data_IF_202695757267
#
_entry.id   IF_202695757267
#
_cell.length_a   1.000
_cell.length_b   1.000
_cell.length_c   1.000
_cell.angle_alpha   90.00
_cell.angle_beta   90.00
_cell.angle_gamma   90.00
#
_symmetry.space_group_name_H-M   'P 1'
#
loop_
_entity.id
_entity.type
_entity.pdbx_description
1 polymer ?
#
# COMPACT_ATOMS: atom_id res chain seq x y z
N UNK A 1 23.50 -9.16 -3.24
CA UNK A 1 24.26 -8.37 -4.87
C UNK A 1 22.96 -9.67 -5.78
N UNK A 2 23.27 -10.58 -5.99
CA UNK A 2 22.01 -11.17 -6.69
C UNK A 2 20.40 -11.16 -6.44
N UNK A 3 20.15 -10.93 -5.74
CA UNK A 3 18.68 -10.78 -5.55
C UNK A 3 18.49 -9.09 -6.16
N UNK A 4 19.12 -7.76 -6.23
CA UNK A 4 19.31 -6.77 -6.71
C UNK A 4 19.30 -7.06 -7.82
N UNK A 5 19.96 -7.61 -8.57
CA UNK A 5 20.52 -7.96 -10.37
C UNK A 5 18.89 -8.54 -10.39
N UNK A 6 18.17 -9.73 -9.96
CA UNK A 6 17.08 -10.11 -9.56
C UNK A 6 15.89 -8.79 -10.65
N UNK A 7 15.93 -7.86 -9.08
CA UNK A 7 15.10 -6.84 -8.79
C UNK A 7 14.96 -6.18 -10.49
N UNK A 8 16.59 -5.80 -10.48
CA UNK A 8 17.07 -4.78 -11.69
C UNK A 8 16.46 -5.49 -13.51
N UNK A 9 16.82 -7.07 -13.46
CA UNK A 9 16.24 -7.74 -14.51
C UNK A 9 14.48 -7.55 -14.60
N UNK A 10 13.81 -7.87 -13.17
CA UNK A 10 12.70 -8.03 -13.73
C UNK A 10 12.28 -6.45 -14.16
N UNK A 11 12.73 -4.97 -13.73
CA UNK A 11 12.45 -3.92 -14.24
C UNK A 11 12.85 -3.69 -15.37
N UNK A 12 14.04 -4.09 -16.02
CA UNK A 12 13.94 -4.13 -17.02
C UNK A 12 13.34 -5.05 -18.19
N UNK A 13 12.84 -6.37 -17.81
CA UNK A 13 11.90 -7.13 -18.51
C UNK A 13 10.89 -6.17 -18.94
N UNK A 14 9.96 -5.54 -17.56
CA UNK A 14 8.84 -5.22 -17.72
C UNK A 14 8.84 -4.03 -18.65
N UNK A 15 9.93 -3.19 -18.57
CA UNK A 15 10.32 -1.95 -19.86
C UNK A 15 10.06 -1.95 -20.80
N UNK A 16 11.22 -3.17 -21.20
CA UNK A 16 11.05 -4.19 -22.67
C UNK A 16 10.00 -4.42 -23.09
N UNK A 17 9.33 -4.98 -22.50
CA UNK A 17 7.65 -5.59 -22.85
C UNK A 17 6.65 -4.57 -23.10
N UNK A 18 6.91 -3.16 -21.86
CA UNK A 18 6.32 -2.40 -22.49
C UNK A 18 6.41 -1.43 -24.00
N UNK A 19 7.77 -1.29 -23.99
CA UNK A 19 8.75 -0.77 -25.42
C UNK A 19 8.12 -1.86 -26.65
N UNK A 20 8.09 -3.01 -26.86
CA UNK A 20 7.51 -3.89 -27.54
C UNK A 20 5.77 -3.57 -27.77
N UNK A 21 4.86 -3.49 -26.96
CA UNK A 21 3.60 -3.58 -27.12
C UNK A 21 3.05 -1.93 -28.06
N UNK A 22 4.02 -1.52 -28.55
CA UNK A 22 3.51 -0.05 -28.56
C UNK A 22 3.68 -0.23 -30.34
N UNK A 23 5.17 -0.96 -31.37
CA UNK A 23 5.12 -1.07 -32.06
C UNK A 23 4.42 -1.96 -33.18
N UNK A 24 3.47 -2.86 -33.19
CA UNK A 24 2.83 -4.32 -34.03
C UNK A 24 1.41 -3.73 -33.93
N UNK A 25 0.98 -2.75 -34.58
CA UNK A 25 -0.84 -2.66 -35.24
C UNK A 25 -0.77 -1.39 -36.56
N UNK A 26 0.05 -1.89 -37.76
CA UNK A 26 -0.22 -1.19 -39.08
C UNK A 26 -0.26 -2.69 -39.50
N UNK A 27 -1.71 -2.36 -40.40
CA UNK A 27 -2.05 -2.57 -41.61
C UNK A 27 -2.24 -4.29 -41.80
N UNK A 28 -3.41 -4.52 -41.93
CA UNK A 28 -4.14 -5.75 -42.50
C UNK A 28 -5.90 -5.72 -42.78
N UNK A 29 -5.95 -5.24 -44.01
CA UNK A 29 -7.51 -5.14 -44.88
C UNK A 29 -8.05 -6.57 -44.63
N UNK A 30 -9.64 -6.34 -44.09
CA UNK A 30 -10.35 -7.38 -45.21
C UNK A 30 -11.65 -7.00 -44.62
N UNK A 31 -12.43 -6.57 -45.54
CA UNK A 31 -13.40 -6.80 -46.71
C UNK A 31 -15.11 -7.73 -45.70
N UNK A 32 -15.61 -6.43 -46.23
CA UNK A 32 -17.26 -7.12 -45.27
C UNK A 32 -17.38 -7.96 -45.98
N UNK A 33 -18.38 -9.48 -45.14
CA UNK A 33 -18.90 -10.48 -45.66
C UNK A 33 -20.25 -10.50 -44.38
N UNK A 34 -21.35 -9.99 -45.71
CA UNK A 34 -22.89 -10.00 -44.94
C UNK A 34 -23.06 -11.45 -44.30
N UNK A 35 -22.81 -11.44 -43.64
CA UNK A 35 -23.78 -13.14 -42.73
C UNK A 35 -25.12 -13.09 -42.11
N UNK A 36 -25.94 -13.21 -42.55
CA UNK A 36 -27.62 -13.89 -42.12
C UNK A 36 -27.26 -14.73 -40.17
N UNK A 37 -28.01 -13.79 -39.61
CA UNK A 37 -28.09 -14.22 -38.43
C UNK A 37 -29.75 -14.97 -38.26
N UNK A 38 -30.22 -16.06 -38.22
CA UNK A 38 -31.10 -16.57 -38.05
C UNK A 38 -31.82 -16.75 -36.13
N UNK A 39 -32.81 -16.43 -36.59
CA UNK A 39 -33.68 -16.11 -35.31
C UNK A 39 -33.66 -17.72 -34.45
N UNK A 40 -33.77 -17.69 -33.32
CA UNK A 40 -33.81 -18.81 -32.09
C UNK A 40 -34.33 -18.29 -31.04
N UNK A 41 -35.57 -18.30 -30.38
CA UNK A 41 -36.61 -17.98 -29.33
C UNK A 41 -36.59 -19.27 -28.60
N UNK A 42 -35.63 -18.87 -27.64
CA UNK A 42 -36.64 -20.00 -26.23
C UNK A 42 -36.61 -19.12 -25.04
N UNK A 43 -37.82 -18.85 -24.53
CA UNK A 43 -38.44 -18.74 -23.27
C UNK A 43 -38.40 -19.57 -22.03
N UNK A 44 -38.36 -19.15 -20.57
CA UNK A 44 -38.39 -19.19 -19.53
C UNK A 44 -38.33 -20.67 -19.03
N UNK A 45 -37.69 -20.52 -17.27
CA UNK A 45 -38.09 -21.22 -16.57
C UNK A 45 -37.93 -20.96 -14.92
N UNK A 46 -39.06 -19.94 -14.79
CA UNK A 46 -39.10 -20.06 -13.07
C UNK A 46 -39.00 -21.21 -11.98
N UNK A 47 -38.26 -20.89 -11.34
CA UNK A 47 -39.07 -21.73 -9.74
C UNK A 47 -38.27 -21.09 -8.10
N UNK A 48 -39.07 -21.09 -7.24
CA UNK A 48 -39.50 -20.39 -5.83
C UNK A 48 -38.53 -20.53 -5.11
N UNK A 49 -38.36 -19.72 -4.32
CA UNK A 49 -39.03 -19.35 -2.87
C UNK A 49 -38.62 -20.58 -1.46
N UNK A 50 -37.78 -19.98 -0.73
CA UNK A 50 -38.32 -20.15 0.62
C UNK A 50 -36.99 -19.37 1.68
N UNK A 51 -37.83 -18.92 2.62
CA UNK A 51 -37.81 -18.97 4.23
C UNK A 51 -36.46 -19.55 4.95
N UNK A 52 -36.12 -19.28 6.23
CA UNK A 52 -36.65 -18.03 7.14
C UNK A 52 -35.63 -18.52 8.53
N UNK A 53 -36.14 -17.71 9.65
CA UNK A 53 -36.02 -17.60 11.10
C UNK A 53 -34.74 -17.45 11.50
N UNK A 54 -34.64 -16.72 12.89
CA UNK A 54 -35.00 -15.93 13.75
C UNK A 54 -33.52 -17.30 14.90
N UNK A 55 -32.82 -16.27 15.76
CA UNK A 55 -32.84 -16.74 17.27
C UNK A 55 -31.31 -16.88 17.43
N UNK A 56 -30.08 -16.41 18.67
CA UNK A 56 -30.94 -15.56 20.12
C UNK A 56 -30.04 -15.71 21.09
N UNK A 57 -29.80 -14.48 21.98
CA UNK A 57 -29.17 -14.93 23.13
C UNK A 57 -28.07 -15.00 23.79
N UNK A 58 -27.35 -14.37 24.60
CA UNK A 58 -26.75 -14.92 26.20
C UNK A 58 -25.47 -14.83 25.96
N UNK A 59 -24.06 -14.37 26.37
CA UNK A 59 -24.21 -13.49 27.70
C UNK A 59 -24.34 -14.97 29.06
N UNK A 60 -23.07 -15.31 29.65
CA UNK A 60 -22.31 -14.21 30.86
C UNK A 60 -21.11 -14.89 31.03
N UNK A 61 -20.37 -14.25 31.86
CA UNK A 61 -18.65 -14.19 32.75
C UNK A 61 -18.44 -14.71 33.56
N UNK A 62 -17.29 -15.43 34.06
CA UNK A 62 -16.72 -15.55 35.69
C UNK A 62 -15.07 -16.32 35.41
N UNK A 63 -13.67 -15.69 36.17
CA UNK A 63 -13.87 -16.37 37.07
C UNK A 63 -12.35 -16.15 37.16
N UNK A 64 -12.20 -15.27 38.07
CA UNK A 64 -10.82 -14.53 39.59
C UNK A 64 -10.27 -15.97 40.16
N UNK A 65 -9.26 -15.81 40.29
CA UNK A 65 -8.65 -16.86 41.43
C UNK A 65 -7.38 -16.17 41.44
N UNK A 66 -7.20 -15.75 43.18
CA UNK A 66 -5.53 -15.18 43.63
C UNK A 66 -5.47 -16.54 44.98
N UNK A 67 -4.32 -16.92 44.95
CA UNK A 67 -4.06 -17.44 46.10
C UNK A 67 -2.41 -17.01 46.20
N UNK A 68 -1.72 -15.78 46.98
CA UNK A 68 -1.52 -16.45 48.22
C UNK A 68 0.21 -16.91 48.75
N UNK A 69 1.15 -16.04 49.51
CA UNK A 69 2.55 -16.19 49.89
C UNK A 69 2.26 -17.77 50.82
N UNK A 70 3.52 -18.04 50.73
CA UNK A 70 3.84 -18.43 52.35
C UNK A 70 5.27 -18.27 52.60
N UNK A 71 5.90 -17.79 53.87
CA UNK A 71 6.75 -17.77 54.96
C UNK A 71 7.25 -18.68 55.28
N UNK A 72 8.57 -19.10 55.27
CA UNK A 72 9.04 -20.28 56.41
C UNK A 72 10.18 -19.94 57.15
N UNK A 73 10.28 -19.55 57.96
CA UNK A 73 11.71 -19.02 59.06
C UNK A 73 11.33 -20.42 60.16
N UNK A 74 12.87 -21.01 60.44
CA UNK A 74 13.22 -22.25 60.93
C UNK A 74 14.34 -22.10 61.68
N UNK A 75 14.45 -22.36 62.47
CA UNK A 75 14.97 -21.45 64.02
C UNK A 75 16.57 -23.02 63.97
N UNK A 76 17.95 -22.13 64.49
CA UNK A 76 18.67 -22.84 65.18
C UNK A 76 18.31 -23.22 66.45
N UNK A 77 18.91 -24.50 66.34
CA UNK A 77 19.92 -24.52 67.56
C UNK A 77 21.39 -25.63 67.74
N UNK A 78 22.41 -25.57 69.00
CA UNK A 78 23.01 -25.70 69.36
C UNK A 78 24.61 -26.06 68.67
N UNK A 79 25.04 -26.38 69.82
CA UNK A 79 26.70 -26.43 70.05
C UNK A 79 26.96 -27.72 70.34
N UNK A 80 28.29 -28.03 69.69
CA UNK A 80 29.18 -29.08 69.58
C UNK A 80 30.64 -28.79 69.43
N UNK A 81 31.46 -29.19 69.90
CA UNK A 81 32.80 -28.48 69.67
C UNK A 81 33.66 -29.86 69.06
N UNK A 82 33.74 -29.44 67.40
CA UNK A 82 34.19 -30.14 66.68
C UNK A 82 35.26 -29.64 65.88
N UNK A 83 36.38 -30.79 65.98
CA UNK A 83 37.83 -30.31 65.52
C UNK A 83 37.86 -29.89 64.07
N UNK A 84 38.45 -29.02 64.21
CA UNK A 84 38.11 -27.96 62.80
C UNK A 84 39.13 -28.79 61.73
N UNK A 85 38.88 -29.47 61.15
CA UNK A 85 40.25 -29.96 60.03
C UNK A 85 39.59 -28.48 58.87
N UNK A 86 40.34 -27.79 58.40
CA UNK A 86 40.16 -26.95 57.66
C UNK A 86 40.16 -27.58 55.89
N UNK A 87 39.35 -27.99 55.91
CA UNK A 87 38.66 -28.19 54.35
C UNK A 87 38.06 -27.14 53.85
N UNK A 88 39.09 -26.16 53.10
CA UNK A 88 38.50 -24.97 52.38
C UNK A 88 37.46 -25.49 51.19
N UNK A 89 36.21 -25.40 52.14
CA UNK A 89 35.16 -25.63 51.11
C UNK A 89 34.95 -24.09 50.62
N UNK A 90 35.68 -25.00 49.36
CA UNK A 90 35.61 -23.40 48.23
C UNK A 90 33.81 -23.68 47.54
N UNK A 91 33.63 -22.80 48.17
CA UNK A 91 31.76 -22.37 47.98
C UNK A 91 32.06 -21.65 46.85
N UNK A 92 31.52 -22.45 45.86
CA UNK A 92 31.48 -21.59 44.02
C UNK A 92 30.33 -20.94 44.42
N UNK A 93 30.59 -19.54 44.34
CA UNK A 93 29.54 -19.27 44.53
C UNK A 93 28.78 -18.61 42.90
N UNK A 94 27.98 -19.67 42.34
CA UNK A 94 27.75 -19.89 41.19
C UNK A 94 26.56 -18.35 41.01
N UNK A 95 27.38 -17.27 40.48
CA UNK A 95 26.81 -16.16 39.93
C UNK A 95 25.66 -16.68 39.37
N UNK A 96 24.02 -15.74 39.27
CA UNK A 96 23.20 -16.37 38.72
C UNK A 96 23.70 -15.50 36.86
N UNK A 97 23.81 -16.67 35.76
CA UNK A 97 24.02 -15.81 34.81
C UNK A 97 23.39 -14.80 35.00
N UNK A 98 23.97 -14.03 34.25
CA UNK A 98 23.19 -12.11 33.97
C UNK A 98 22.09 -12.77 32.94
N UNK A 99 20.82 -12.59 33.64
CA UNK A 99 20.30 -13.06 32.33
C UNK A 99 19.81 -11.66 31.58
N UNK A 100 20.45 -12.09 30.47
CA UNK A 100 20.42 -11.09 29.47
C UNK A 100 19.17 -10.43 29.15
N UNK A 101 19.07 -9.01 29.22
CA UNK A 101 17.84 -8.33 29.60
C UNK A 101 17.34 -8.94 27.81
N UNK A 102 16.31 -9.48 28.12
CA UNK A 102 15.31 -10.45 27.05
C UNK A 102 15.18 -9.10 26.08
N UNK A 103 15.78 -9.30 24.63
CA UNK A 103 15.68 -8.42 23.80
C UNK A 103 14.34 -7.97 23.39
N UNK A 104 14.18 -6.17 23.52
CA UNK A 104 12.99 -5.80 23.41
C UNK A 104 12.62 -6.42 22.04
N UNK A 105 11.31 -7.26 22.18
CA UNK A 105 10.49 -7.20 21.27
C UNK A 105 10.51 -6.34 20.00
N UNK A 106 11.54 -6.92 19.02
CA UNK A 106 11.47 -5.90 18.00
C UNK A 106 10.33 -5.39 17.24
N UNK A 107 9.68 -4.39 17.60
CA UNK A 107 8.58 -3.36 17.12
C UNK A 107 8.66 -3.41 15.28
N UNK A 108 8.23 -4.15 15.07
CA UNK A 108 7.95 -4.73 13.40
C UNK A 108 6.48 -4.55 13.27
N UNK A 109 5.83 -3.39 12.97
CA UNK A 109 4.76 -3.35 12.36
C UNK A 109 4.62 -2.61 10.86
N UNK A 110 3.19 -3.46 9.75
CA UNK A 110 3.17 -2.84 8.23
C UNK A 110 2.59 -1.68 8.27
N UNK A 111 2.95 -1.21 7.32
CA UNK A 111 2.19 0.59 7.56
C UNK A 111 1.88 0.63 6.22
N UNK A 112 0.70 1.41 5.80
CA UNK A 112 0.55 1.81 4.53
C UNK A 112 1.48 2.30 3.55
N UNK A 113 1.44 2.54 2.14
CA UNK A 113 2.42 3.12 1.38
C UNK A 113 3.82 2.19 0.71
N UNK A 114 3.67 0.90 1.31
CA UNK A 114 4.87 -0.75 1.43
C UNK A 114 5.89 0.27 2.34
N UNK A 115 5.36 0.62 3.69
CA UNK A 115 6.60 0.66 4.81
C UNK A 115 5.95 -0.34 5.95
N UNK A 116 6.73 0.32 6.72
CA UNK A 116 6.81 -0.77 8.31
C UNK A 116 7.60 0.25 8.99
N UNK A 117 6.88 0.22 10.76
CA UNK A 117 7.57 0.97 11.68
C UNK A 117 8.24 0.21 11.96
N UNK A 118 9.62 0.32 12.30
CA UNK A 118 10.50 0.22 12.87
C UNK A 118 11.01 0.38 14.15
N UNK A 119 10.61 1.56 14.95
CA UNK A 119 11.43 2.40 15.76
C UNK A 119 13.01 2.93 15.59
N UNK A 120 13.56 2.42 14.23
CA UNK A 120 14.93 3.17 14.55
C UNK A 120 15.52 2.22 12.78
N UNK A 121 16.06 3.59 12.13
CA UNK A 121 16.44 2.01 11.14
C UNK A 121 15.92 2.61 10.18
N UNK A 122 16.42 2.19 8.95
CA UNK A 122 15.72 3.05 7.25
C UNK A 122 15.00 2.02 6.83
N UNK A 123 14.00 2.00 6.66
CA UNK A 123 13.07 1.69 5.70
C UNK A 123 12.80 1.59 4.33
N UNK A 124 13.00 0.67 3.20
CA UNK A 124 12.57 0.97 1.38
C UNK A 124 11.40 0.56 1.42
N UNK A 125 10.83 0.93 0.87
CA UNK A 125 9.64 0.50 -0.02
C UNK A 125 9.58 0.27 -1.83
N UNK A 126 9.25 -0.38 -2.21
CA UNK A 126 8.73 -0.76 -3.27
C UNK A 126 7.46 -1.57 -3.99
N UNK A 127 6.61 -0.80 -4.49
CA UNK A 127 5.65 -1.50 -4.99
C UNK A 127 5.29 -0.99 -6.74
N UNK A 128 4.04 -1.86 -7.12
CA UNK A 128 3.43 -2.05 -8.49
C UNK A 128 2.06 -2.19 -8.42
N UNK A 129 1.82 -2.11 -9.70
CA UNK A 129 0.27 -2.12 -9.02
C UNK A 129 -0.81 -1.36 -10.64
N UNK A 130 -1.65 -1.64 -10.20
CA UNK A 130 -2.73 -0.77 -11.81
C UNK A 130 -3.59 0.26 -10.87
N UNK A 131 -3.99 1.57 -11.65
CA UNK A 131 -4.62 2.49 -11.39
C UNK A 131 -6.00 2.36 -12.45
N UNK A 132 -7.57 2.31 -11.47
CA UNK A 132 -8.57 2.44 -12.47
C UNK A 132 -8.65 4.29 -12.41
N UNK A 133 -8.96 4.85 -12.94
CA UNK A 133 -9.60 6.38 -12.57
C UNK A 133 -10.98 6.88 -12.68
N UNK A 134 -11.74 5.99 -13.63
CA UNK A 134 -13.07 5.80 -13.58
C UNK A 134 -13.38 4.66 -14.57
N UNK A 135 -14.79 4.38 -14.58
CA UNK A 135 -15.20 2.92 -15.43
C UNK A 135 -15.42 3.18 -16.93
N UNK A 136 -15.12 4.42 -17.51
CA UNK A 136 -14.74 4.72 -18.92
C UNK A 136 -13.29 5.13 -19.13
N UNK A 137 -12.28 4.80 -18.57
CA UNK A 137 -10.84 5.60 -18.55
C UNK A 137 -10.44 3.82 -18.14
N UNK A 138 -9.40 3.50 -19.07
CA UNK A 138 -8.38 2.51 -19.22
C UNK A 138 -7.96 2.19 -18.40
N UNK A 139 -7.07 1.30 -17.70
CA UNK A 139 -6.48 0.96 -16.70
C UNK A 139 -5.14 1.44 -16.72
N UNK A 140 -3.93 2.08 -15.97
CA UNK A 140 -3.31 2.54 -15.85
C UNK A 140 -2.16 1.59 -15.04
N UNK A 141 -0.99 1.54 -15.60
CA UNK A 141 0.37 0.92 -14.96
C UNK A 141 0.64 1.93 -13.87
N UNK A 142 1.07 1.75 -12.43
CA UNK A 142 1.42 2.52 -11.47
C UNK A 142 2.44 1.56 -10.91
N UNK A 143 4.00 2.68 -10.38
CA UNK A 143 4.77 2.21 -9.38
C UNK A 143 4.42 3.06 -8.35
N UNK A 144 5.58 2.19 -7.18
CA UNK A 144 5.49 3.47 -6.10
C UNK A 144 6.96 2.75 -5.28
N UNK A 145 8.02 4.24 -5.28
CA UNK A 145 8.51 3.53 -4.09
C UNK A 145 8.77 4.44 -3.20
N UNK A 146 9.14 4.05 -1.64
CA UNK A 146 9.40 4.84 -0.57
C UNK A 146 10.46 4.83 0.12
N UNK A 147 11.13 5.66 0.55
CA UNK A 147 12.26 5.63 1.68
C UNK A 147 11.87 6.78 2.83
N UNK A 148 12.42 6.10 3.70
CA UNK A 148 12.07 6.36 5.05
C UNK A 148 13.54 6.57 6.03
N UNK A 149 13.38 6.96 7.12
CA UNK A 149 14.44 7.05 7.85
C UNK A 149 13.72 7.27 9.47
N UNK A 150 13.54 6.08 10.12
CA UNK A 150 12.90 6.25 11.93
C UNK A 150 14.15 6.71 12.57
N UNK A 151 14.04 8.32 12.70
CA UNK A 151 15.30 9.25 13.80
C UNK A 151 15.00 8.54 15.61
N UNK A 152 13.91 8.07 15.94
CA UNK A 152 13.39 7.96 16.92
C UNK A 152 12.03 7.67 16.89
N UNK A 153 11.52 6.23 18.35
CA UNK A 153 10.69 5.48 17.96
C UNK A 153 9.35 6.32 18.00
N UNK A 154 9.38 7.57 17.84
CA UNK A 154 8.05 8.65 17.59
C UNK A 154 8.19 9.23 16.39
N UNK A 155 9.00 9.06 15.69
CA UNK A 155 9.39 10.62 14.55
C UNK A 155 10.00 9.82 13.13
N UNK A 156 9.21 9.57 12.38
CA UNK A 156 10.03 9.04 10.99
C UNK A 156 10.05 9.95 9.97
N UNK A 157 10.72 10.53 9.10
CA UNK A 157 11.03 11.19 8.10
C UNK A 157 11.06 10.25 6.73
N UNK A 158 10.17 10.59 6.16
CA UNK A 158 10.20 9.69 4.61
C UNK A 158 9.92 10.73 3.02
N UNK A 159 10.67 9.91 2.11
CA UNK A 159 10.20 10.25 1.06
C UNK A 159 9.18 9.18 0.34
N UNK A 160 8.65 9.96 -0.51
CA UNK A 160 7.62 8.82 -1.25
C UNK A 160 7.82 9.31 -3.03
N UNK A 161 7.50 8.54 -3.93
CA UNK A 161 7.44 8.89 -5.59
C UNK A 161 6.37 7.80 -5.96
N UNK A 162 5.58 8.32 -6.59
CA UNK A 162 4.88 7.63 -7.42
C UNK A 162 4.69 7.53 -8.84
N UNK A 163 4.76 6.68 -9.62
CA UNK A 163 4.74 6.65 -11.19
C UNK A 163 3.51 6.26 -11.81
N UNK A 164 2.79 7.13 -12.55
CA UNK A 164 1.33 6.16 -13.46
C UNK A 164 2.20 6.56 -14.63
N UNK A 165 1.77 5.72 -15.52
CA UNK A 165 2.00 5.24 -17.40
C UNK A 165 1.40 4.08 -17.69
N UNK A 166 0.55 4.88 -18.54
CA UNK A 166 -0.31 4.06 -19.71
C UNK A 166 -1.23 4.88 -20.47
N UNK A 167 -2.10 4.00 -21.96
CA UNK A 167 -2.68 4.47 -22.33
C UNK A 167 -4.00 5.05 -21.46
N UNK A 168 -4.41 6.08 -21.51
CA UNK A 168 -5.31 6.83 -20.94
C UNK A 168 -6.80 6.27 -21.74
N UNK A 169 -6.54 6.40 -23.11
CA UNK A 169 -7.52 6.73 -24.18
C UNK A 169 -6.47 5.72 -24.95
N UNK A 170 -7.16 5.65 -26.52
CA UNK A 170 -6.59 4.83 -28.01
C UNK A 170 -5.55 6.39 -28.47
N UNK A 171 -5.47 7.61 -27.81
CA UNK A 171 -4.98 8.62 -28.46
C UNK A 171 -3.78 9.36 -27.53
N UNK A 172 -4.36 8.71 -26.17
CA UNK A 172 -3.92 9.50 -25.20
C UNK A 172 -2.70 8.38 -24.10
N UNK A 173 -1.40 9.13 -24.26
CA UNK A 173 -0.63 8.30 -23.40
C UNK A 173 -0.43 9.16 -22.10
N UNK A 174 -0.45 8.79 -20.89
CA UNK A 174 -0.35 9.39 -19.76
C UNK A 174 1.09 9.33 -19.48
N UNK A 175 2.03 9.68 -18.29
CA UNK A 175 3.16 9.95 -17.83
C UNK A 175 3.17 10.72 -16.87
N UNK A 176 2.42 10.28 -15.43
CA UNK A 176 1.90 11.31 -14.05
C UNK A 176 3.22 10.91 -12.90
N UNK A 177 3.80 12.20 -12.63
CA UNK A 177 4.29 11.40 -11.58
C UNK A 177 4.25 12.78 -10.09
N UNK A 178 4.33 11.69 -9.01
CA UNK A 178 3.80 12.24 -7.86
C UNK A 178 5.13 12.00 -6.92
N UNK A 179 5.42 13.41 -6.10
CA UNK A 179 6.50 12.93 -5.72
C UNK A 179 6.18 13.45 -4.12
N UNK A 180 6.46 12.78 -2.44
CA UNK A 180 5.29 13.39 -1.67
C UNK A 180 7.32 13.00 -0.39
N UNK A 181 6.99 14.19 0.27
CA UNK A 181 8.09 14.04 1.38
C UNK A 181 6.73 14.09 2.97
N UNK A 182 7.14 13.59 3.79
CA UNK A 182 6.51 13.38 5.11
C UNK A 182 6.85 12.62 5.89
N UNK A 183 6.40 13.75 7.01
CA UNK A 183 7.24 13.33 8.53
C UNK A 183 6.27 12.86 9.59
N UNK A 184 6.27 11.50 10.00
CA UNK A 184 4.92 10.80 10.99
C UNK A 184 5.60 10.64 12.44
N UNK A 185 4.69 11.57 12.91
CA UNK A 185 4.70 10.89 14.33
C UNK A 185 4.04 9.68 14.70
N UNK A 186 4.64 8.98 15.32
CA UNK A 186 4.21 7.64 15.87
C UNK A 186 3.77 7.49 17.23
N UNK A 187 3.01 6.72 16.88
CA UNK A 187 2.54 6.30 18.76
C UNK A 187 2.32 4.39 18.97
N UNK A 188 3.11 3.92 18.95
CA UNK A 188 3.87 2.32 18.64
C UNK A 188 2.86 1.68 20.25
N UNK A 189 2.18 0.45 20.00
CA UNK A 189 2.20 -0.32 20.72
C UNK A 189 2.27 -2.24 20.38
N UNK A 190 2.41 -2.29 21.50
CA UNK A 190 2.91 -4.22 21.34
C UNK A 190 1.85 -5.00 20.32
N UNK A 191 2.49 -4.67 19.23
CA UNK A 191 1.93 -5.30 17.91
C UNK A 191 1.10 -4.12 16.90
N UNK A 192 0.99 -3.01 17.35
CA UNK A 192 0.07 -2.00 16.74
C UNK A 192 0.69 -0.76 16.54
N UNK A 193 0.78 0.14 15.85
CA UNK A 193 1.54 1.44 15.61
C UNK A 193 0.00 2.11 14.90
N UNK A 194 0.39 3.76 15.55
CA UNK A 194 -0.52 4.73 14.94
C UNK A 194 0.28 5.82 14.50
N UNK A 195 0.15 6.28 13.50
CA UNK A 195 0.96 8.02 13.10
C UNK A 195 -0.39 9.24 12.36
N UNK A 196 0.06 10.03 12.87
CA UNK A 196 0.05 10.97 12.19
C UNK A 196 1.06 11.83 11.53
N UNK A 197 0.77 12.03 9.94
CA UNK A 197 1.82 12.94 9.19
C UNK A 197 1.49 14.04 8.39
N UNK A 198 1.63 15.04 8.83
CA UNK A 198 1.77 16.53 7.78
C UNK A 198 2.84 15.47 6.33
N UNK A 199 2.31 15.93 5.28
CA UNK A 199 2.82 15.55 3.96
C UNK A 199 3.01 17.31 3.41
N UNK A 200 4.18 17.09 1.87
CA UNK A 200 3.99 17.99 1.43
C UNK A 200 4.36 16.99 -0.01
N UNK A 201 3.75 17.06 -0.68
CA UNK A 201 3.63 16.79 -2.93
C UNK A 201 4.05 17.77 -3.61
N UNK A 202 4.63 17.72 -4.42
CA UNK A 202 4.84 18.05 -5.61
C UNK A 202 4.26 16.90 -6.85
N UNK A 203 3.45 17.41 -7.73
CA UNK A 203 3.22 16.70 -8.95
C UNK A 203 3.60 17.64 -10.02
N UNK A 204 3.68 16.67 -10.96
CA UNK A 204 4.64 16.98 -11.99
C UNK A 204 4.09 16.34 -13.48
N UNK A 205 2.98 17.32 -13.91
CA UNK A 205 2.16 15.95 -15.37
C UNK A 205 2.93 16.83 -16.22
N UNK A 206 3.74 15.82 -17.38
CA UNK A 206 4.11 16.90 -18.33
C UNK A 206 2.59 16.60 -19.83
N UNK A 207 1.92 17.37 -19.52
CA UNK A 207 1.19 18.20 -20.46
C UNK A 207 1.32 19.11 -21.41
N UNK A 208 2.59 19.15 -21.72
CA UNK A 208 3.43 20.11 -22.40
C UNK A 208 3.11 19.81 -23.62
N UNK A 209 4.34 18.36 -23.98
CA UNK A 209 3.64 18.19 -25.50
C UNK A 209 2.62 17.36 -25.48
N UNK A 210 1.75 17.28 -24.58
CA UNK A 210 0.50 16.48 -24.97
C UNK A 210 -0.58 17.34 -25.37
N UNK A 211 -0.58 18.78 -24.88
CA UNK A 211 -1.42 19.72 -25.73
C UNK A 211 -1.01 20.03 -27.02
N UNK A 212 0.27 20.08 -27.27
CA UNK A 212 1.06 20.65 -28.78
C UNK A 212 0.09 19.71 -29.64
N UNK A 213 0.15 18.15 -29.46
CA UNK A 213 0.15 17.79 -30.50
C UNK A 213 -1.42 16.77 -30.60
N UNK A 214 -1.75 17.48 -29.45
CA UNK A 214 -3.92 17.55 -29.48
C UNK A 214 -4.10 18.44 -30.61
N UNK A 215 -3.16 19.74 -30.22
CA UNK A 215 -3.86 21.21 -30.73
C UNK A 215 -3.20 20.90 -32.33
N UNK A 216 -2.59 20.04 -32.73
CA UNK A 216 -1.80 20.41 -33.75
C UNK A 216 -2.86 18.52 -35.08
N UNK A 217 -3.15 18.31 -33.85
CA UNK A 217 -4.12 17.01 -34.29
C UNK A 217 -5.56 17.47 -34.93
N UNK A 218 -6.03 18.31 -33.50
CA UNK A 218 -6.97 19.08 -33.80
C UNK A 218 -7.67 20.02 -35.21
N UNK A 219 -6.50 20.59 -35.36
CA UNK A 219 -6.42 21.08 -36.39
C UNK A 219 -6.50 20.72 -37.63
N UNK A 220 -5.85 19.80 -37.74
CA UNK A 220 -5.75 18.68 -38.90
C UNK A 220 -7.12 18.00 -39.71
N UNK A 221 -8.15 17.91 -38.46
CA UNK A 221 -9.40 17.35 -39.21
C UNK A 221 -10.47 18.50 -39.50
N UNK A 222 -10.22 19.61 -38.75
CA UNK A 222 -11.35 20.79 -39.72
C UNK A 222 -11.08 21.28 -41.13
N UNK A 223 -10.72 20.39 -41.75
CA UNK A 223 -10.21 20.91 -43.21
C UNK A 223 -10.69 19.65 -44.79
N UNK A 224 -11.88 18.35 -43.43
CA UNK A 224 -12.39 17.80 -44.33
C UNK A 224 -13.51 17.63 -44.05
N UNK A 225 -14.61 18.13 -45.41
CA UNK A 225 -16.26 18.31 -45.24
C UNK A 225 -16.65 17.43 -45.36
N UNK A 226 -17.83 17.49 -44.42
CA UNK A 226 -18.70 15.91 -44.01
C UNK A 226 -19.87 16.64 -43.28
N UNK A 227 -21.12 16.82 -43.19
CA UNK A 227 -22.02 17.07 -42.62
C UNK A 227 -22.70 15.58 -42.18
N UNK A 228 -22.59 15.29 -41.22
CA UNK A 228 -23.60 14.28 -39.96
C UNK A 228 -24.02 14.59 -38.85
N UNK A 229 -25.66 14.84 -38.66
CA UNK A 229 -25.57 14.54 -37.41
C UNK A 229 -25.42 14.52 -36.03
N UNK A 230 -25.68 15.86 -35.49
CA UNK A 230 -25.57 15.78 -33.84
C UNK A 230 -26.60 15.11 -33.35
N UNK A 231 -25.68 14.31 -32.39
CA UNK A 231 -26.80 14.36 -31.33
C UNK A 231 -25.84 13.26 -29.85
N UNK A 232 -24.83 12.77 -30.42
CA UNK A 232 -24.27 11.27 -29.70
C UNK A 232 -22.74 11.88 -29.47
N UNK A 233 -22.61 12.98 -29.75
CA UNK A 233 -21.02 13.66 -29.80
C UNK A 233 -20.88 14.03 -28.13
N UNK A 234 -21.75 14.72 -27.33
CA UNK A 234 -21.49 15.12 -25.81
C UNK A 234 -20.67 14.66 -25.11
N UNK A 235 -21.11 13.36 -24.94
CA UNK A 235 -20.62 12.20 -24.00
C UNK A 235 -19.49 11.57 -24.19
N UNK A 236 -18.89 11.26 -24.93
CA UNK A 236 -17.26 11.17 -25.40
C UNK A 236 -16.35 12.07 -24.62
N UNK A 237 -16.71 13.30 -25.03
CA UNK A 237 -15.97 14.39 -25.39
C UNK A 237 -16.22 14.56 -23.60
N UNK A 238 -17.12 14.48 -22.97
CA UNK A 238 -17.27 14.60 -21.66
C UNK A 238 -16.62 13.59 -21.10
N UNK A 239 -16.34 12.75 -20.98
CA UNK A 239 -15.96 11.05 -20.51
C UNK A 239 -14.33 11.48 -20.62
N UNK A 240 -14.02 12.01 -21.94
CA UNK A 240 -12.63 11.98 -22.32
C UNK A 240 -12.02 13.43 -21.07
N UNK A 241 -12.65 14.68 -21.20
CA UNK A 241 -12.33 15.53 -20.31
C UNK A 241 -12.23 15.34 -18.78
N UNK A 242 -13.06 13.70 -18.74
CA UNK A 242 -13.14 13.68 -17.01
C UNK A 242 -11.70 12.81 -16.54
N UNK A 243 -11.19 11.51 -17.29
CA UNK A 243 -10.18 11.19 -17.48
C UNK A 243 -8.79 12.16 -17.53
N UNK A 244 -8.79 13.03 -18.05
CA UNK A 244 -7.52 14.51 -17.94
C UNK A 244 -7.52 14.97 -16.61
N UNK A 245 -8.39 15.62 -16.33
CA UNK A 245 -8.49 16.16 -15.19
C UNK A 245 -8.55 15.60 -13.87
N UNK A 246 -8.63 14.12 -13.86
CA UNK A 246 -8.38 13.58 -12.39
C UNK A 246 -6.32 13.21 -12.03
N UNK A 247 -5.42 13.53 -13.30
CA UNK A 247 -4.16 13.65 -13.72
C UNK A 247 -3.57 14.94 -13.80
N UNK A 248 -4.19 15.72 -14.28
CA UNK A 248 -3.54 17.38 -14.17
C UNK A 248 -3.72 18.00 -12.83
N UNK A 249 -3.15 17.05 -12.23
CA UNK A 249 -2.47 18.27 -10.78
C UNK A 249 -1.29 18.02 -10.91
N UNK A 250 -1.30 19.37 -11.34
CA UNK A 250 -0.19 20.16 -11.42
C UNK A 250 0.56 20.70 -10.05
N UNK A 251 1.86 21.42 -9.95
CA UNK A 251 2.22 22.16 -8.78
C UNK A 251 2.54 21.44 -6.88
N UNK A 252 1.80 22.07 -6.38
CA UNK A 252 2.48 22.37 -4.88
C UNK A 252 0.85 21.50 -4.33
N UNK A 253 1.24 20.34 -3.89
CA UNK A 253 0.37 19.91 -2.63
C UNK A 253 0.71 20.01 -0.89
N UNK A 254 -0.44 20.59 0.14
CA UNK A 254 0.17 20.24 1.35
C UNK A 254 -1.19 19.11 1.75
N UNK A 255 -0.72 18.45 3.27
CA UNK A 255 -1.84 16.97 3.51
C UNK A 255 -1.41 16.64 4.70
N UNK A 256 -2.50 16.01 5.08
CA UNK A 256 -2.10 15.51 6.51
C UNK A 256 -2.59 13.58 6.24
N UNK A 257 -1.94 12.98 6.96
CA UNK A 257 -2.38 11.63 6.87
C UNK A 257 -2.44 10.97 7.98
N UNK A 258 -3.43 10.39 8.56
CA UNK A 258 -3.55 9.39 9.95
C UNK A 258 -3.51 8.09 9.45
N UNK A 259 -2.58 7.29 9.95
CA UNK A 259 -2.48 6.06 9.38
C UNK A 259 -2.24 5.09 10.73
N UNK A 260 -2.04 3.58 10.67
CA UNK A 260 -2.47 2.63 11.51
C UNK A 260 -1.81 1.60 10.57
N UNK A 261 -1.41 0.56 12.03
CA UNK A 261 -0.51 -0.89 11.10
C UNK A 261 -0.78 -1.80 12.62
N UNK A 262 -1.18 -3.12 12.55
CA UNK A 262 -1.65 -4.07 13.54
C UNK A 262 -0.76 -5.75 13.02
N UNK A 263 -0.15 -6.28 13.78
CA UNK A 263 0.14 -7.07 13.35
C UNK A 263 -0.90 -8.42 14.09
N UNK A 264 -1.75 -8.93 13.08
CA UNK A 264 -2.64 -9.99 13.71
C UNK A 264 -1.83 -11.03 14.33
N UNK A 265 -0.94 -11.79 13.74
CA UNK A 265 0.15 -13.14 13.96
C UNK A 265 1.40 -12.61 13.36
N UNK A 266 2.24 -13.76 13.98
CA UNK A 266 3.55 -13.60 13.33
C UNK A 266 3.54 -13.41 12.36
N UNK A 267 2.96 -13.83 11.09
CA UNK A 267 2.94 -13.90 9.52
C UNK A 267 2.00 -13.09 8.73
N UNK A 268 1.10 -12.15 9.51
CA UNK A 268 -0.19 -11.37 9.05
C UNK A 268 0.17 -10.16 10.04
N UNK A 269 -0.19 -8.89 9.22
CA UNK A 269 -0.52 -7.97 9.55
C UNK A 269 -1.71 -7.08 8.20
N UNK A 270 -2.19 -5.70 9.41
CA UNK A 270 -3.14 -5.27 8.18
C UNK A 270 -2.57 -4.03 8.57
N UNK A 271 -2.54 -2.61 7.68
CA UNK A 271 -2.63 -1.33 7.50
C UNK A 271 -3.44 -1.20 7.13
N UNK A 272 -3.97 0.23 7.90
CA UNK A 272 -4.94 1.60 6.41
C UNK A 272 -4.04 2.95 6.96
N UNK A 273 -4.94 3.72 5.87
CA UNK A 273 -4.26 5.09 5.91
C UNK A 273 -5.51 6.17 5.31
N UNK A 274 -5.79 7.14 5.81
CA UNK A 274 -6.45 8.32 5.29
C UNK A 274 -5.78 9.10 5.13
N UNK A 275 -5.64 10.22 4.38
CA UNK A 275 -5.20 11.06 4.20
C UNK A 275 -6.19 12.44 3.25
N UNK A 276 -5.87 13.52 3.71
CA UNK A 276 -6.47 14.59 3.21
C UNK A 276 -5.33 15.86 2.37
N UNK A 277 -5.45 15.81 1.34
CA UNK A 277 -4.46 16.90 0.54
C UNK A 277 -5.18 17.93 -0.27
N UNK A 278 -4.67 19.37 0.15
CA UNK A 278 -5.07 20.55 -0.66
C UNK A 278 -3.91 20.69 -1.55
N UNK A 279 -4.13 20.81 -3.27
CA UNK A 279 -3.42 21.28 -4.29
C UNK A 279 -3.45 22.95 -4.46
N UNK A 280 -2.27 23.45 -4.46
CA UNK A 280 -2.47 24.73 -4.62
C UNK A 280 -3.27 25.68 -6.28
N UNK A 281 -3.59 24.65 -7.13
CA UNK A 281 -4.85 24.45 -8.05
C UNK A 281 -6.49 24.48 -7.68
N UNK A 282 -6.04 24.94 -6.14
CA UNK A 282 -8.01 24.92 -5.58
C UNK A 282 -8.22 23.51 -5.62
N UNK A 283 -7.50 22.07 -5.55
CA UNK A 283 -8.14 20.64 -6.02
C UNK A 283 -7.95 20.38 -4.77
N UNK A 284 -9.02 19.53 -3.78
CA UNK A 284 -8.83 18.51 -2.56
C UNK A 284 -8.85 17.02 -2.52
N UNK A 285 -7.67 16.69 -2.62
CA UNK A 285 -7.49 15.00 -2.50
C UNK A 285 -8.28 14.40 -1.06
N UNK A 286 -9.06 13.25 -1.22
CA UNK A 286 -9.62 12.58 -0.07
C UNK A 286 -9.09 11.26 -0.44
N UNK A 287 -7.72 10.63 0.04
CA UNK A 287 -7.79 8.61 0.20
C UNK A 287 -8.07 8.28 1.26
N UNK A 288 -8.55 6.92 0.85
CA UNK A 288 -8.20 5.73 1.73
C UNK A 288 -7.54 4.84 1.29
N UNK A 289 -6.51 4.15 2.07
CA UNK A 289 -6.04 2.74 1.45
C UNK A 289 -5.67 1.83 2.45
N UNK A 290 -6.37 0.96 2.67
CA UNK A 290 -6.29 -0.40 3.37
C UNK A 290 -5.59 -1.17 2.81
N UNK A 291 -4.93 -2.45 3.42
CA UNK A 291 -3.73 -3.14 2.84
C UNK A 291 -3.77 -3.94 4.01
N UNK A 292 -3.39 -5.68 3.59
CA UNK A 292 -2.63 -6.33 3.76
C UNK A 292 -1.14 -6.79 3.93
N UNK A 293 -0.53 -7.44 4.99
CA UNK A 293 0.90 -7.41 4.73
C UNK A 293 1.46 -8.85 5.04
N UNK A 294 2.49 -9.99 4.12
CA UNK A 294 2.80 -10.74 4.91
C UNK A 294 4.10 -10.71 4.93
N UNK A 295 4.75 -11.11 6.57
CA UNK A 295 6.26 -10.82 7.53
C UNK A 295 6.91 -11.84 6.97
N UNK A 296 7.88 -11.10 5.47
CA UNK A 296 8.91 -12.36 5.09
C UNK A 296 9.83 -12.64 5.86
N UNK A 297 10.07 -11.73 6.77
CA UNK A 297 11.30 -11.77 8.11
C UNK A 297 10.92 -13.32 8.96
N UNK A 298 9.75 -13.61 9.05
CA UNK A 298 9.54 -14.95 9.70
C UNK A 298 9.60 -16.29 8.81
N UNK A 299 8.94 -15.73 7.63
CA UNK A 299 8.91 -17.24 6.80
C UNK A 299 10.51 -17.73 6.20
N UNK A 300 11.65 -16.28 5.62
CA UNK A 300 12.55 -16.41 5.30
C UNK A 300 13.37 -16.11 5.96
N UNK A 301 14.17 -17.55 6.70
CA UNK A 301 15.63 -17.40 7.51
C UNK A 301 16.73 -16.66 7.59
N UNK A 302 16.97 -16.18 5.87
CA UNK A 302 18.15 -14.77 5.38
C UNK A 302 17.88 -13.57 5.94
N UNK A 303 16.06 -13.43 5.27
CA UNK A 303 15.62 -12.05 5.62
C UNK A 303 15.78 -11.40 7.56
N UNK A 304 15.24 -13.20 8.17
CA UNK A 304 15.44 -13.01 9.83
C UNK A 304 16.77 -12.91 10.36
N UNK A 305 17.89 -12.93 9.78
CA UNK A 305 19.05 -12.74 10.17
C UNK A 305 19.65 -11.20 9.59
N UNK A 306 19.09 -10.93 8.66
CA UNK A 306 20.11 -10.00 7.88
C UNK A 306 18.82 -8.45 8.35
N UNK A 307 17.76 -8.45 7.84
CA UNK A 307 17.34 -7.55 8.51
C UNK A 307 16.12 -7.13 9.59
N UNK A 308 15.95 -6.09 9.74
CA UNK A 308 14.92 -5.74 10.77
C UNK A 308 13.38 -6.17 10.49
N UNK A 309 13.54 -5.66 9.27
CA UNK A 309 11.94 -5.93 8.94
C UNK A 309 11.63 -6.56 7.27
N UNK A 310 11.07 -6.97 6.88
CA UNK A 310 10.74 -7.17 5.66
C UNK A 310 9.31 -7.68 5.40
N UNK A 311 8.44 -7.27 4.80
CA UNK A 311 7.21 -6.97 4.39
C UNK A 311 6.51 -7.39 2.72
N UNK A 312 5.95 -8.48 2.53
CA UNK A 312 5.25 -7.90 1.52
C UNK A 312 4.02 -7.69 1.41
N UNK A 313 3.57 -6.73 0.72
CA UNK A 313 2.03 -6.15 0.95
C UNK A 313 1.34 -6.14 0.05
N UNK A 314 -0.37 -5.90 0.18
CA UNK A 314 -1.35 -6.03 -0.80
C UNK A 314 -2.11 -4.64 -0.70
N UNK A 315 -2.05 -3.84 -1.08
CA UNK A 315 -2.71 -2.19 -0.43
C UNK A 315 -3.41 -1.95 -1.90
N UNK A 316 -4.77 -1.34 -1.47
CA UNK A 316 -5.95 -0.41 -2.27
C UNK A 316 -5.66 0.64 -1.79
N UNK A 317 -5.58 1.51 -3.35
CA UNK A 317 -6.00 2.93 -2.58
C UNK A 317 -7.14 3.71 -3.49
N UNK A 318 -8.13 3.87 -2.30
CA UNK A 318 -9.51 4.33 -2.93
C UNK A 318 -9.23 6.19 -2.99
N UNK A 319 -9.62 6.83 -3.98
CA UNK A 319 -8.95 8.17 -4.10
C UNK A 319 -10.25 8.89 -4.68
N UNK A 320 -10.59 10.06 -3.99
CA UNK A 320 -11.87 11.28 -4.58
C UNK A 320 -11.23 12.60 -4.71
N UNK A 321 -10.88 13.58 -5.74
CA UNK A 321 -11.29 14.26 -5.98
C UNK A 321 -12.12 15.79 -5.93
N UNK A 322 -12.13 16.77 -5.00
CA UNK A 322 -12.99 17.72 -5.04
C UNK A 322 -13.02 18.76 -5.53
N UNK A 323 -13.99 19.59 -6.38
CA UNK A 323 -13.65 21.12 -7.01
C UNK A 323 -13.08 20.83 -8.14
N UNK A 324 -12.99 19.64 -9.07
CA UNK A 324 -12.90 19.54 -10.62
C UNK A 324 -14.13 19.09 -11.58
N UNK A 325 -15.46 19.07 -11.29
CA UNK A 325 -16.79 18.32 -11.42
C UNK A 325 -16.68 16.82 -11.93
N UNK A 326 -15.71 16.20 -11.39
CA UNK A 326 -14.92 14.73 -11.16
C UNK A 326 -16.33 14.05 -9.68
N UNK A 327 -17.09 13.01 -9.74
CA UNK A 327 -17.63 12.52 -9.31
C UNK A 327 -17.50 11.25 -8.17
N UNK A 328 -16.93 10.55 -9.22
CA UNK A 328 -16.02 9.05 -8.91
C UNK A 328 -15.20 8.70 -8.17
N UNK A 329 -14.51 7.63 -7.63
CA UNK A 329 -13.63 7.31 -7.14
C UNK A 329 -12.70 6.67 -7.53
N UNK A 330 -11.48 7.15 -7.95
CA UNK A 330 -10.57 6.04 -8.85
C UNK A 330 -10.39 5.18 -7.74
N UNK A 331 -9.20 3.83 -8.49
CA UNK A 331 -9.15 3.17 -7.46
C UNK A 331 -7.80 2.59 -7.57
N UNK A 332 -6.89 2.00 -6.79
CA UNK A 332 -5.51 1.72 -7.02
C UNK A 332 -5.40 0.34 -6.09
N UNK A 333 -4.69 -0.66 -7.13
CA UNK A 333 -4.38 -1.82 -6.34
C UNK A 333 -2.97 -2.31 -6.68
N UNK A 334 -2.11 -2.50 -5.41
CA UNK A 334 -0.63 -2.31 -5.23
C UNK A 334 -0.39 -3.85 -4.67
N UNK A 335 0.91 -4.31 -5.20
CA UNK A 335 1.72 -5.26 -4.52
C UNK A 335 2.72 -5.05 -4.64
N UNK A 336 3.55 -4.77 -3.09
CA UNK A 336 4.76 -4.35 -2.88
C UNK A 336 5.64 -4.86 -1.84
N UNK A 337 7.06 -4.79 -1.80
CA UNK A 337 7.80 -5.64 -0.97
C UNK A 337 8.46 -3.93 -0.24
N UNK A 338 8.72 -4.30 1.28
CA UNK A 338 9.24 -3.91 2.08
C UNK A 338 10.82 -4.19 2.41
N UNK A 339 11.65 -3.19 3.31
CA UNK A 339 12.85 -3.66 3.56
C UNK A 339 13.25 -2.65 4.35
N UNK A 340 13.67 -3.16 6.19
CA UNK A 340 13.92 -2.17 6.94
C UNK A 340 15.54 -2.58 6.90
N UNK A 341 16.20 -2.41 7.48
CA UNK A 341 17.50 -2.34 7.89
C UNK A 341 18.41 -1.27 9.46
#
# INVERSE_FOLDING_TARGET
MRILFLVLLLILNVYAEAKSSGSARSRSQTKKEKTTVVEKKTAPKSVDKSKSVDKSKQATPISTTSVSSNYETIAEPEKDDVVRDTVVDTVYVVMPEKTTPVAKEECNVPLPHQSAFLGQGLSVGIGAGLFNASKDCDCLGVWQGQLEYHYKEYITGGFDVRFFGGTLDRDVMLMYQRYRLNVRFHRGFTGADFYISPMLGLETTDLSEFRNELRDGVKKDESSDGESSSDDDSDSLQIEKNCEKMFSLDGFTFGVEAGMGLVIFRYLGLSAAASYEFNLSWAQLVSFSPGVAFNLREAWPWAGKNLRSTWVSFEMIFQRYFNRGVKEWAVAGFIGLQFGI
#
